data_IF_138521270774
#
_entry.id   IF_138521270774
#
_cell.length_a   1.000
_cell.length_b   1.000
_cell.length_c   1.000
_cell.angle_alpha   90.00
_cell.angle_beta   90.00
_cell.angle_gamma   90.00
#
_symmetry.space_group_name_H-M   'P 1'
#
loop_
_entity.id
_entity.type
_entity.pdbx_description
1 polymer ?
#
# COMPACT_ATOMS: atom_id res chain seq x y z
N UNK A 1 12.68 8.18 10.34
CA UNK A 1 13.49 7.50 11.94
C UNK A 1 12.44 8.69 12.68
N UNK A 2 11.25 8.36 13.70
CA UNK A 2 11.15 9.07 14.41
C UNK A 2 11.96 9.32 15.43
N UNK A 3 11.38 10.75 15.90
CA UNK A 3 12.21 10.58 17.22
C UNK A 3 12.16 9.96 18.46
N UNK A 4 12.70 9.58 18.77
CA UNK A 4 12.48 8.47 19.97
C UNK A 4 13.25 8.87 20.92
N UNK A 5 13.13 9.30 22.01
CA UNK A 5 14.47 9.85 23.48
C UNK A 5 13.22 10.10 24.82
N UNK A 6 13.66 10.13 25.91
CA UNK A 6 13.32 9.79 26.99
C UNK A 6 12.45 11.07 27.43
N UNK A 7 12.67 11.79 26.64
CA UNK A 7 12.04 12.95 26.82
C UNK A 7 10.33 12.92 26.64
N UNK A 8 9.23 13.99 27.19
CA UNK A 8 7.68 13.60 26.85
C UNK A 8 7.54 13.80 25.37
N UNK A 9 8.11 14.84 24.99
CA UNK A 9 8.32 15.85 23.38
C UNK A 9 9.36 14.97 22.44
N UNK A 10 10.40 13.86 23.25
CA UNK A 10 10.86 13.34 22.19
C UNK A 10 10.48 12.22 21.59
N UNK A 11 8.96 12.34 20.66
CA UNK A 11 7.92 11.16 20.54
C UNK A 11 7.65 11.78 19.67
N UNK A 12 7.60 11.01 18.42
CA UNK A 12 6.40 11.84 17.08
C UNK A 12 5.54 12.51 16.86
N UNK A 13 4.34 10.76 17.79
CA UNK A 13 3.16 10.85 18.02
C UNK A 13 2.83 12.48 19.23
N UNK A 14 3.95 12.89 20.30
CA UNK A 14 4.30 13.78 20.58
C UNK A 14 3.80 15.08 20.04
N UNK A 15 4.83 14.88 18.94
CA UNK A 15 5.08 16.45 18.57
C UNK A 15 3.70 16.31 17.86
N UNK A 16 3.41 15.70 17.08
CA UNK A 16 2.12 15.51 16.35
C UNK A 16 1.16 16.48 17.05
N UNK A 17 0.61 15.63 18.50
CA UNK A 17 -0.65 16.18 18.99
C UNK A 17 -0.36 17.51 18.84
N UNK A 18 0.91 17.93 19.35
CA UNK A 18 0.88 19.53 19.66
C UNK A 18 0.80 20.09 18.77
N UNK A 19 1.49 19.90 17.44
CA UNK A 19 1.17 20.61 16.67
C UNK A 19 -0.56 20.63 15.97
N UNK A 20 -1.20 19.79 15.92
CA UNK A 20 -2.63 19.88 15.45
C UNK A 20 -3.49 20.81 16.36
N UNK A 21 -2.96 20.24 17.71
CA UNK A 21 -3.94 20.93 19.03
C UNK A 21 -3.49 22.39 18.47
N UNK A 22 -2.10 22.62 18.04
CA UNK A 22 -2.17 24.46 18.00
C UNK A 22 -2.42 24.83 16.68
N UNK A 23 -2.53 24.08 16.06
CA UNK A 23 -3.23 24.83 14.22
C UNK A 23 -4.85 24.22 14.49
N UNK A 24 -5.68 23.59 15.41
CA UNK A 24 -6.63 23.65 15.49
C UNK A 24 -7.38 25.20 16.27
N UNK A 25 -6.62 25.73 16.54
CA UNK A 25 -6.24 26.78 17.64
C UNK A 25 -6.42 28.32 17.53
N UNK A 26 -5.54 28.08 15.90
CA UNK A 26 -4.80 29.07 14.84
C UNK A 26 -6.08 29.09 13.62
N UNK A 27 -6.66 28.00 13.37
CA UNK A 27 -7.56 28.10 12.29
C UNK A 27 -9.50 28.67 13.30
N UNK A 28 -9.43 29.05 14.67
CA UNK A 28 -10.49 29.39 15.70
C UNK A 28 -11.26 28.54 15.99
N UNK A 29 -10.72 27.49 16.66
CA UNK A 29 -11.79 26.47 17.17
C UNK A 29 -11.70 26.50 18.47
N UNK A 30 -12.79 26.57 19.43
CA UNK A 30 -12.84 26.57 20.45
C UNK A 30 -12.09 25.67 21.30
N UNK A 31 -11.77 25.45 22.96
CA UNK A 31 -10.88 24.65 23.14
C UNK A 31 -11.61 23.16 23.10
N UNK A 32 -13.27 23.32 23.32
CA UNK A 32 -14.18 22.06 23.57
C UNK A 32 -14.03 21.31 22.27
N UNK A 33 -14.55 22.02 21.22
CA UNK A 33 -14.24 21.63 19.60
C UNK A 33 -12.64 21.23 19.53
N UNK A 34 -11.55 21.71 19.87
CA UNK A 34 -10.32 21.45 19.51
C UNK A 34 -10.15 19.74 19.96
N UNK A 35 -10.21 19.65 21.71
CA UNK A 35 -10.07 19.00 22.22
C UNK A 35 -10.93 17.24 21.50
N UNK A 36 -12.44 17.44 20.98
CA UNK A 36 -12.83 16.79 20.08
C UNK A 36 -12.20 16.09 19.09
N UNK A 37 -11.87 17.58 18.32
CA UNK A 37 -11.23 17.05 17.38
C UNK A 37 -10.29 16.00 17.20
N UNK A 38 -9.32 16.56 18.47
CA UNK A 38 -8.49 15.45 18.74
C UNK A 38 -8.49 14.33 18.77
N UNK A 39 -9.17 14.01 19.96
CA UNK A 39 -9.94 12.80 19.98
C UNK A 39 -10.45 11.71 18.79
N UNK A 40 -11.01 12.93 18.05
CA UNK A 40 -11.40 11.80 16.64
C UNK A 40 -10.45 11.40 15.76
N UNK A 41 -9.21 12.27 15.60
CA UNK A 41 -7.84 12.61 14.93
C UNK A 41 -7.00 11.53 15.16
N UNK A 42 -6.82 11.07 16.74
CA UNK A 42 -6.02 10.54 17.28
C UNK A 42 -6.95 9.02 17.91
N UNK A 43 -8.02 8.49 17.28
CA UNK A 43 -8.46 7.43 17.86
C UNK A 43 -7.79 6.10 17.84
N UNK A 44 -7.20 5.72 16.23
CA UNK A 44 -6.69 4.44 16.55
C UNK A 44 -5.01 4.63 17.39
N UNK A 45 -4.94 5.56 17.88
CA UNK A 45 -3.67 5.96 18.76
C UNK A 45 -4.08 5.79 19.79
N UNK A 46 -5.18 6.10 20.66
CA UNK A 46 -6.08 5.46 21.71
C UNK A 46 -5.93 4.40 21.79
N UNK A 47 -6.24 3.47 20.43
CA UNK A 47 -6.85 1.83 21.03
C UNK A 47 -5.52 1.25 20.91
N UNK A 48 -4.57 1.94 20.57
CA UNK A 48 -3.10 1.44 20.79
C UNK A 48 -2.60 1.58 22.49
N UNK A 49 -2.20 0.16 23.14
CA UNK A 49 -1.80 0.33 24.06
C UNK A 49 -0.33 1.00 24.40
N UNK A 50 0.38 1.02 23.60
CA UNK A 50 1.56 1.44 23.50
C UNK A 50 1.89 3.14 23.33
N UNK A 51 1.06 3.39 22.38
CA UNK A 51 0.52 5.17 21.73
C UNK A 51 -0.51 5.58 22.81
N UNK A 52 -0.89 4.73 23.67
CA UNK A 52 -2.31 5.50 24.50
C UNK A 52 -2.06 5.98 25.77
N UNK A 53 -1.10 5.95 25.53
CA UNK A 53 -0.13 6.43 27.00
C UNK A 53 0.77 7.36 27.29
N UNK A 54 1.52 7.57 25.52
CA UNK A 54 1.81 9.16 25.77
C UNK A 54 0.84 9.78 24.69
N UNK A 55 -0.63 9.47 24.84
CA UNK A 55 -1.09 10.21 23.90
C UNK A 55 -1.88 11.09 25.02
N UNK A 56 -2.67 10.26 25.97
CA UNK A 56 -3.10 11.33 27.25
C UNK A 56 -2.35 11.70 28.06
N UNK A 57 -0.54 11.44 28.30
CA UNK A 57 0.20 12.45 28.94
C UNK A 57 0.28 13.29 28.33
N UNK A 58 0.69 13.39 26.97
CA UNK A 58 1.21 14.80 26.14
C UNK A 58 0.03 15.92 25.98
N UNK A 59 -1.08 15.07 25.45
CA UNK A 59 -2.32 16.09 25.47
C UNK A 59 -2.99 16.71 27.14
N UNK A 60 -2.23 15.67 27.65
CA UNK A 60 -2.46 16.71 29.75
C UNK A 60 -1.43 17.66 29.72
N UNK A 61 -0.42 17.33 29.30
CA UNK A 61 0.83 18.92 29.25
C UNK A 61 0.72 19.37 27.99
N UNK A 62 -0.09 19.70 27.54
CA UNK A 62 -0.68 20.47 26.57
C UNK A 62 -1.63 21.47 26.74
N UNK A 63 -2.71 20.97 27.51
CA UNK A 63 -3.63 21.96 27.85
C UNK A 63 -3.43 22.32 29.15
N UNK A 64 -2.80 22.05 29.80
CA UNK A 64 -2.30 22.59 31.09
C UNK A 64 -1.74 23.57 30.79
N UNK A 65 -0.40 23.84 29.60
CA UNK A 65 0.53 24.52 29.49
C UNK A 65 -0.56 25.67 28.64
N UNK A 66 -1.68 25.32 28.10
CA UNK A 66 -3.04 26.30 28.03
C UNK A 66 -4.09 26.83 28.80
N UNK A 67 -3.41 26.54 29.91
CA UNK A 67 -4.71 26.68 30.84
C UNK A 67 -6.05 26.38 30.51
N UNK A 68 -6.26 25.21 29.97
CA UNK A 68 -7.60 24.84 29.46
C UNK A 68 -7.40 22.96 29.55
N UNK A 69 -6.69 23.03 30.78
CA UNK A 69 -6.79 21.24 30.89
C UNK A 69 -8.29 21.00 31.79
N UNK A 70 -9.43 19.87 31.20
CA UNK A 70 -10.07 19.65 31.12
C UNK A 70 -9.87 18.77 32.67
N UNK A 71 -10.89 18.01 33.29
CA UNK A 71 -11.29 17.06 34.14
C UNK A 71 -11.32 15.77 33.72
N UNK A 72 -11.59 15.68 32.84
CA UNK A 72 -11.71 14.41 31.53
C UNK A 72 -10.19 13.97 31.45
N UNK A 73 -9.67 14.64 30.91
CA UNK A 73 -8.24 14.39 30.10
C UNK A 73 -7.30 14.25 30.99
N UNK A 74 -7.71 15.18 32.47
CA UNK A 74 -6.49 14.96 33.64
C UNK A 74 -6.41 13.28 34.60
N UNK A 75 -7.56 12.69 34.32
CA UNK A 75 -7.88 11.75 35.00
C UNK A 75 -7.51 11.14 34.27
N UNK A 76 -8.00 10.47 32.75
CA UNK A 76 -6.72 9.45 31.84
C UNK A 76 -5.71 10.16 32.02
N UNK A 77 -5.12 11.16 31.96
CA UNK A 77 -3.84 11.29 31.98
C UNK A 77 -3.09 10.78 33.66
N UNK A 78 -3.63 10.76 34.49
CA UNK A 78 -3.00 9.99 35.85
C UNK A 78 -3.24 8.59 36.22
N UNK A 79 -4.06 8.15 35.57
CA UNK A 79 -4.53 6.71 34.94
C UNK A 79 -3.39 5.81 34.45
N UNK A 80 -3.10 6.43 33.43
CA UNK A 80 -2.10 6.27 32.24
C UNK A 80 -0.81 6.47 33.09
N UNK A 81 -0.29 7.13 33.31
CA UNK A 81 0.90 7.55 34.71
C UNK A 81 1.12 6.32 35.90
N UNK A 82 -0.22 5.86 36.51
CA UNK A 82 -0.32 4.84 37.02
C UNK A 82 -0.55 3.50 36.68
N UNK A 83 -1.07 3.09 35.90
CA UNK A 83 -0.89 1.96 34.85
C UNK A 83 0.44 1.40 35.02
N UNK A 84 1.55 2.30 34.57
CA UNK A 84 2.76 2.24 34.44
C UNK A 84 3.14 1.28 33.62
N UNK A 85 2.61 1.28 32.24
CA UNK A 85 2.93 0.34 31.56
C UNK A 85 3.99 1.07 30.58
N UNK A 86 3.80 2.54 30.34
CA UNK A 86 4.81 3.63 29.49
C UNK A 86 6.10 3.23 30.47
N UNK A 87 6.40 3.28 31.77
CA UNK A 87 7.61 3.10 32.29
C UNK A 87 8.24 1.65 32.20
N UNK A 88 7.02 0.62 32.26
CA UNK A 88 7.84 -0.75 32.29
C UNK A 88 8.37 -1.52 30.87
N UNK A 89 7.46 -0.52 29.71
CA UNK A 89 8.49 -0.47 28.41
C UNK A 89 9.74 0.02 28.12
N UNK A 90 9.85 1.24 28.75
CA UNK A 90 11.07 1.81 28.62
C UNK A 90 11.96 1.34 29.50
N UNK A 91 11.76 0.33 30.64
CA UNK A 91 12.62 -0.64 31.52
C UNK A 91 12.95 -1.50 30.72
N UNK A 92 12.50 -1.82 29.76
CA UNK A 92 12.76 -3.10 29.05
C UNK A 92 13.02 -2.86 27.66
N UNK A 93 13.26 -2.09 27.35
CA UNK A 93 13.58 -1.42 25.70
C UNK A 93 14.77 -0.88 25.53
N UNK A 94 14.84 0.68 27.11
CA UNK A 94 15.68 1.36 27.10
C UNK A 94 16.65 1.39 27.54
N UNK A 95 18.03 2.11 27.47
CA UNK A 95 19.31 2.71 28.23
C UNK A 95 18.57 2.94 29.65
N UNK A 96 19.04 2.16 30.90
CA UNK A 96 19.04 2.59 32.26
C UNK A 96 18.98 4.48 32.73
N UNK A 97 19.40 4.76 31.61
CA UNK A 97 20.04 6.18 31.86
C UNK A 97 18.88 6.97 31.13
N UNK A 98 18.45 6.52 30.01
CA UNK A 98 16.85 6.89 29.00
C UNK A 98 15.57 6.70 30.28
N UNK A 99 15.17 5.59 31.08
CA UNK A 99 15.07 5.39 31.93
C UNK A 99 14.33 5.95 32.90
N UNK A 100 15.82 6.18 33.67
CA UNK A 100 15.84 7.33 34.67
C UNK A 100 15.42 8.34 34.50
N UNK A 101 15.61 9.38 33.22
CA UNK A 101 15.14 10.35 32.68
C UNK A 101 13.45 10.57 32.41
N UNK A 102 13.17 9.45 31.70
CA UNK A 102 11.54 9.25 31.57
C UNK A 102 10.79 9.10 33.07
N UNK A 103 10.82 8.50 33.53
CA UNK A 103 10.85 8.45 35.17
C UNK A 103 10.53 9.97 36.09
N UNK A 104 11.38 10.71 35.26
CA UNK A 104 11.57 11.95 36.02
C UNK A 104 10.80 12.92 35.69
N UNK A 105 10.62 12.80 34.31
CA UNK A 105 9.80 13.65 33.31
C UNK A 105 8.43 12.77 33.32
N UNK A 106 8.35 11.78 33.90
CA UNK A 106 6.59 11.40 34.34
C UNK A 106 6.27 11.58 35.70
N UNK A 107 7.11 11.64 36.65
CA UNK A 107 6.60 12.13 38.18
C UNK A 107 6.94 13.79 37.70
N UNK A 108 7.70 14.47 37.07
CA UNK A 108 7.29 16.01 36.80
C UNK A 108 6.17 16.26 36.35
N UNK A 109 5.72 15.58 35.82
CA UNK A 109 4.32 15.58 34.54
C UNK A 109 2.72 15.79 35.64
N UNK A 110 3.23 14.14 36.38
CA UNK A 110 2.26 13.71 37.74
C UNK A 110 2.18 15.18 38.88
N UNK A 111 3.05 15.35 39.46
CA UNK A 111 3.12 16.59 40.40
C UNK A 111 2.16 17.86 39.91
N UNK A 112 2.67 18.29 38.44
CA UNK A 112 1.95 19.43 37.35
C UNK A 112 0.14 19.30 37.54
N UNK A 113 -0.06 17.52 37.32
CA UNK A 113 -1.29 17.60 36.94
C UNK A 113 -1.99 17.13 38.19
N UNK A 114 -1.10 16.68 39.66
CA UNK A 114 -2.16 16.82 40.55
C UNK A 114 -2.21 18.70 41.25
N UNK A 115 -1.52 18.99 41.03
CA UNK A 115 -0.90 20.65 42.01
C UNK A 115 -2.08 21.41 41.07
N UNK A 116 -2.85 20.85 39.69
CA UNK A 116 -3.70 21.99 38.96
C UNK A 116 -5.21 21.46 39.96
N UNK A 117 -5.40 23.29 40.22
CA UNK A 117 -6.47 23.89 40.80
C UNK A 117 -7.43 24.27 39.50
N UNK A 118 -8.52 23.90 39.87
CA UNK A 118 -9.57 24.19 38.75
C UNK A 118 -9.81 25.75 38.52
N UNK A 119 -9.33 26.63 37.44
CA UNK A 119 -9.76 27.86 37.15
C UNK A 119 -11.34 28.17 36.36
N UNK A 120 -12.43 27.49 37.01
CA UNK A 120 -14.14 27.94 36.64
C UNK A 120 -13.88 29.13 36.41
N UNK A 121 -13.36 29.79 35.38
CA UNK A 121 -13.77 31.07 34.53
C UNK A 121 -14.22 30.45 32.90
N UNK A 122 -15.51 31.55 33.86
CA UNK A 122 -16.19 31.56 32.12
C UNK A 122 -15.73 31.66 30.72
N UNK A 123 -16.15 31.78 30.17
CA UNK A 123 -16.26 31.75 28.25
C UNK A 123 -16.72 33.79 28.45
N UNK A 124 -15.64 34.12 28.25
CA UNK A 124 -15.42 35.38 27.75
C UNK A 124 -14.49 35.47 27.08
N UNK A 125 -14.56 35.34 25.56
CA UNK A 125 -13.69 35.57 24.44
C UNK A 125 -12.75 37.11 24.59
N UNK A 126 -11.87 36.55 24.98
CA UNK A 126 -10.88 37.85 24.53
C UNK A 126 -10.27 37.45 23.02
N UNK A 127 -10.69 38.10 22.20
CA UNK A 127 -9.96 37.73 20.92
C UNK A 127 -8.82 38.80 20.79
N UNK A 128 -7.72 38.43 21.26
CA UNK A 128 -6.23 38.81 20.88
C UNK A 128 -6.24 38.77 19.27
N UNK A 129 -6.38 39.78 18.73
CA UNK A 129 -6.06 40.69 17.83
C UNK A 129 -5.04 39.62 16.66
N UNK A 130 -5.84 39.88 15.74
CA UNK A 130 -5.38 38.88 14.43
C UNK A 130 -4.21 39.43 13.85
N UNK A 131 -2.86 38.83 14.37
CA UNK A 131 -1.84 38.90 13.84
C UNK A 131 -1.61 38.24 12.55
N UNK A 132 -1.44 38.79 11.43
CA UNK A 132 -1.64 37.85 10.38
C UNK A 132 -0.58 37.07 10.08
N UNK A 133 -0.55 35.77 10.56
CA UNK A 133 0.04 34.53 9.97
C UNK A 133 0.64 34.69 8.59
N UNK A 134 1.83 33.77 8.56
CA UNK A 134 2.98 33.62 7.43
C UNK A 134 2.42 31.96 7.36
N UNK A 135 1.84 31.81 6.41
CA UNK A 135 1.46 30.25 5.70
C UNK A 135 2.57 29.50 6.38
N UNK A 136 2.00 28.72 7.11
CA UNK A 136 3.70 27.86 7.66
C UNK A 136 3.03 26.61 7.11
N UNK A 137 4.42 26.17 6.43
CA UNK A 137 4.48 25.01 5.11
C UNK A 137 3.56 23.80 5.65
N UNK A 138 2.55 23.42 5.49
CA UNK A 138 2.31 22.22 5.57
C UNK A 138 2.82 21.28 3.83
N UNK A 139 3.43 20.49 4.30
CA UNK A 139 4.39 19.63 3.12
C UNK A 139 3.36 18.54 2.54
N UNK A 140 3.00 19.49 1.69
CA UNK A 140 1.44 18.72 0.17
C UNK A 140 2.50 18.32 -0.54
N UNK A 141 2.23 17.24 -0.81
CA UNK A 141 3.29 15.90 -1.89
C UNK A 141 1.90 15.96 -2.95
N UNK A 142 2.55 17.21 -4.14
CA UNK A 142 1.63 16.72 -5.65
C UNK A 142 2.14 16.11 -6.40
N UNK A 143 1.37 15.68 -7.26
CA UNK A 143 1.24 14.35 -8.37
C UNK A 143 2.72 14.81 -9.45
N UNK A 144 3.48 13.98 -9.21
CA UNK A 144 4.50 14.06 -9.89
C UNK A 144 5.78 14.13 -8.97
N UNK A 145 5.93 14.01 -7.57
CA UNK A 145 6.67 14.94 -6.48
C UNK A 145 7.35 13.43 -6.05
N UNK A 146 8.45 13.79 -6.69
CA UNK A 146 9.52 12.17 -6.41
C UNK A 146 10.73 12.21 -5.29
N UNK A 147 10.51 11.40 -3.79
CA UNK A 147 12.02 10.90 -3.60
C UNK A 147 12.11 10.26 -3.32
N UNK A 148 13.86 10.55 -2.74
CA UNK A 148 14.71 9.10 -2.56
C UNK A 148 14.12 8.83 -1.42
N UNK A 149 13.94 7.43 -0.57
CA UNK A 149 14.29 6.84 0.86
C UNK A 149 15.06 6.11 0.72
N UNK A 150 16.25 6.59 1.71
CA UNK A 150 17.85 5.38 2.05
C UNK A 150 17.20 4.13 2.55
N UNK A 151 17.42 2.98 2.58
CA UNK A 151 17.16 1.80 2.36
C UNK A 151 17.88 1.52 3.44
N UNK A 152 17.60 0.90 4.59
CA UNK A 152 18.33 0.52 5.94
C UNK A 152 18.85 -0.94 5.52
N UNK A 153 18.27 -1.43 5.33
CA UNK A 153 18.92 -3.17 5.23
C UNK A 153 20.26 -3.14 4.34
N UNK A 154 21.11 -4.34 5.13
CA UNK A 154 22.29 -4.36 4.54
C UNK A 154 22.66 -4.67 3.55
N UNK A 155 21.72 -5.64 2.95
CA UNK A 155 21.52 -6.23 1.90
C UNK A 155 21.70 -4.93 0.77
N UNK A 156 20.82 -3.82 0.89
CA UNK A 156 20.61 -2.99 0.08
C UNK A 156 21.85 -1.39 0.37
N UNK A 157 22.87 -2.05 0.95
CA UNK A 157 23.72 -0.83 1.37
C UNK A 157 23.89 0.40 0.32
N UNK A 158 22.70 1.81 0.86
CA UNK A 158 23.49 2.84 -0.02
C UNK A 158 22.33 2.59 -1.15
N UNK A 159 21.33 1.91 -1.62
CA UNK A 159 21.07 2.45 -2.63
C UNK A 159 19.42 2.49 -1.68
N UNK A 160 18.61 3.28 -2.69
CA UNK A 160 17.12 4.06 -2.67
C UNK A 160 15.98 3.49 -3.22
N UNK A 161 14.68 3.45 -2.30
CA UNK A 161 13.58 3.27 -3.10
C UNK A 161 13.37 5.06 -3.26
N UNK A 162 13.02 5.16 -4.98
CA UNK A 162 12.63 6.04 -5.54
C UNK A 162 10.65 6.22 -5.75
N UNK A 163 10.20 6.97 -4.81
CA UNK A 163 9.15 6.85 -4.65
C UNK A 163 8.19 8.04 -5.44
N UNK A 164 7.21 7.83 -6.01
CA UNK A 164 6.96 9.21 -6.64
C UNK A 164 5.60 8.83 -7.13
N UNK A 165 4.41 10.00 -6.59
CA UNK A 165 2.96 10.03 -6.00
C UNK A 165 2.32 10.25 -7.53
N UNK A 166 1.37 9.47 -8.14
CA UNK A 166 1.08 9.27 -9.44
C UNK A 166 -0.41 9.58 -9.39
N UNK A 167 -1.23 9.90 -8.22
CA UNK A 167 -2.55 9.53 -7.75
C UNK A 167 -3.12 10.20 -6.29
N UNK A 168 -3.97 11.10 -6.13
CA UNK A 168 -4.38 11.16 -4.69
C UNK A 168 -5.45 9.73 -4.21
N UNK A 169 -4.94 9.26 -2.58
CA UNK A 169 -6.31 8.57 -2.57
C UNK A 169 -6.94 9.13 -1.44
N UNK A 170 -7.81 8.93 -1.38
CA UNK A 170 -8.84 9.24 -0.08
C UNK A 170 -9.12 7.87 0.82
N UNK A 171 -8.38 7.56 1.47
CA UNK A 171 -8.67 6.61 2.31
C UNK A 171 -10.03 7.73 3.72
N UNK A 172 -10.86 6.93 3.79
CA UNK A 172 -11.75 6.91 4.57
C UNK A 172 -11.35 7.95 6.23
N UNK A 173 -12.21 9.56 5.84
CA UNK A 173 -12.78 9.78 6.94
C UNK A 173 -11.72 10.36 8.06
N UNK A 174 -10.00 10.00 7.97
CA UNK A 174 -9.63 11.27 8.79
C UNK A 174 -8.95 12.05 7.96
N UNK A 175 -8.86 13.33 8.42
CA UNK A 175 -7.99 14.90 7.28
C UNK A 175 -6.88 14.98 8.68
N UNK A 176 -6.09 13.96 9.03
CA UNK A 176 -5.09 14.15 9.59
C UNK A 176 -3.98 14.12 8.60
N UNK A 177 -3.95 12.71 7.71
CA UNK A 177 -2.62 12.62 6.86
C UNK A 177 -2.87 12.40 5.55
N UNK A 178 -1.98 12.98 4.41
CA UNK A 178 -1.99 12.60 3.35
C UNK A 178 -2.19 10.75 2.90
N UNK A 179 -2.89 10.50 2.18
CA UNK A 179 -2.92 9.45 1.70
C UNK A 179 -2.36 9.43 -0.09
N UNK A 180 -1.44 8.87 -0.68
CA UNK A 180 -0.99 8.87 -2.16
C UNK A 180 -1.31 7.89 -2.76
N UNK A 181 -1.77 7.47 -4.02
CA UNK A 181 -0.88 6.02 -5.33
C UNK A 181 0.11 6.80 -5.33
N UNK A 182 1.39 5.90 -4.89
CA UNK A 182 3.04 6.25 -5.32
C UNK A 182 3.13 4.90 -6.62
N UNK A 183 4.51 5.22 -7.50
CA UNK A 183 5.28 4.21 -7.76
C UNK A 183 6.26 3.61 -6.88
N UNK A 184 6.98 3.08 -6.70
CA UNK A 184 8.34 2.26 -6.26
C UNK A 184 9.32 1.93 -7.29
N UNK A 185 10.29 2.46 -7.70
CA UNK A 185 11.78 2.17 -7.97
C UNK A 185 12.59 2.15 -7.60
N UNK A 186 13.71 1.22 -8.05
CA UNK A 186 15.20 0.98 -7.07
C UNK A 186 15.97 1.72 -7.57
N UNK A 187 17.18 2.28 -6.88
CA UNK A 187 18.38 2.33 -7.46
C UNK A 187 19.26 1.22 -7.61
N UNK A 188 20.07 1.22 -9.00
CA UNK A 188 20.79 -0.50 -8.90
C UNK A 188 22.47 0.30 -8.56
N UNK A 189 22.58 1.42 -8.21
CA UNK A 189 23.29 1.92 -8.12
C UNK A 189 23.48 2.58 -6.66
N UNK A 190 24.53 2.98 -6.27
CA UNK A 190 24.40 3.68 -4.46
C UNK A 190 24.04 5.32 -4.69
N UNK A 191 23.65 5.70 -6.07
CA UNK A 191 23.20 7.04 -6.61
C UNK A 191 22.06 7.19 -6.78
N UNK A 192 21.69 8.68 -6.41
CA UNK A 192 20.42 8.70 -6.34
C UNK A 192 20.00 9.81 -7.83
N UNK A 193 19.42 9.42 -8.26
CA UNK A 193 18.80 10.08 -10.01
C UNK A 193 18.64 11.64 -9.84
N UNK A 194 18.98 11.83 -10.83
CA UNK A 194 19.11 13.59 -10.76
C UNK A 194 18.05 14.20 -12.24
N UNK A 195 17.29 13.20 -13.15
CA UNK A 195 16.23 13.57 -13.73
C UNK A 195 15.82 12.45 -14.15
N UNK A 196 14.69 12.85 -14.96
CA UNK A 196 13.49 11.98 -16.00
C UNK A 196 14.33 10.94 -16.37
N UNK A 197 15.37 10.83 -16.86
CA UNK A 197 16.31 10.02 -18.21
C UNK A 197 16.88 8.94 -17.21
N UNK A 198 17.11 9.36 -16.31
CA UNK A 198 18.16 8.62 -14.52
C UNK A 198 16.77 7.60 -14.03
N UNK A 199 16.08 8.20 -14.08
CA UNK A 199 14.49 7.63 -13.01
C UNK A 199 14.05 6.60 -14.05
N UNK A 200 13.78 6.80 -15.28
CA UNK A 200 12.81 6.23 -16.40
C UNK A 200 13.86 4.88 -17.09
N UNK A 201 15.33 4.69 -15.95
CA UNK A 201 16.12 3.41 -16.55
C UNK A 201 16.11 2.59 -15.20
N UNK A 202 15.68 3.73 -14.94
CA UNK A 202 15.32 2.33 -12.94
C UNK A 202 14.21 1.41 -12.43
N UNK A 203 14.57 0.27 -11.84
CA UNK A 203 13.54 -0.71 -12.40
C UNK A 203 12.28 -0.79 -11.13
N UNK A 204 11.21 -0.98 -11.93
CA UNK A 204 10.10 -0.78 -10.74
C UNK A 204 9.50 -2.16 -9.81
N UNK A 205 9.01 -1.66 -8.81
CA UNK A 205 9.37 -2.46 -7.81
C UNK A 205 7.81 -3.51 -8.14
N UNK A 206 7.81 -4.82 -8.25
CA UNK A 206 6.34 -5.68 -7.95
C UNK A 206 5.65 -5.71 -7.11
N UNK A 207 4.48 -4.93 -7.01
CA UNK A 207 3.73 -5.18 -5.88
C UNK A 207 2.65 -6.08 -5.23
N UNK A 208 2.40 -6.30 -6.82
CA UNK A 208 1.30 -7.57 -6.62
C UNK A 208 1.48 -8.33 -8.10
N UNK A 209 1.80 -9.69 -7.86
CA UNK A 209 1.89 -10.55 -8.98
C UNK A 209 0.42 -11.63 -8.92
N UNK A 210 -0.28 -11.75 -9.84
CA UNK A 210 -1.66 -12.44 -9.88
C UNK A 210 -1.37 -13.60 -10.80
N UNK A 211 -1.11 -14.95 -10.70
CA UNK A 211 -0.86 -16.28 -11.74
C UNK A 211 0.55 -15.91 -13.03
N UNK A 212 1.21 -14.70 -12.22
CA UNK A 212 2.60 -14.72 -13.37
C UNK A 212 1.62 -13.74 -14.68
N UNK A 213 0.56 -13.42 -14.53
CA UNK A 213 -0.03 -12.81 -15.97
C UNK A 213 -0.95 -11.75 -15.42
N UNK A 214 -0.83 -11.08 -14.47
CA UNK A 214 -1.43 -9.63 -14.06
C UNK A 214 -0.25 -9.11 -12.83
N UNK A 215 0.03 -7.90 -12.88
CA UNK A 215 1.09 -7.23 -12.52
C UNK A 215 0.81 -6.12 -11.89
N UNK A 216 0.79 -5.58 -11.23
CA UNK A 216 1.13 -4.09 -10.43
C UNK A 216 1.82 -3.75 -9.78
N UNK A 217 2.73 -2.39 -9.96
CA UNK A 217 3.61 -1.71 -9.77
C UNK A 217 3.20 -0.30 -8.67
N UNK A 218 2.24 -0.11 -8.24
CA UNK A 218 1.76 0.83 -7.75
C UNK A 218 0.72 0.36 -6.15
N UNK A 219 1.52 1.32 -5.47
CA UNK A 219 0.93 0.71 -3.65
C UNK A 219 0.49 2.15 -3.21
N UNK A 220 -0.47 2.04 -2.21
CA UNK A 220 -0.99 3.32 -1.70
C UNK A 220 -0.30 3.42 -0.22
N UNK A 221 0.21 4.47 -0.55
CA UNK A 221 1.10 5.07 0.83
C UNK A 221 0.26 5.79 1.45
N UNK A 222 -0.29 5.40 2.98
CA UNK A 222 -0.87 6.03 3.55
C UNK A 222 -0.51 6.33 4.86
N UNK A 223 -1.33 7.47 5.55
CA UNK A 223 -0.56 8.40 6.93
C UNK A 223 0.88 8.68 6.36
N UNK A 224 0.84 9.69 5.61
CA UNK A 224 2.04 10.74 4.86
C UNK A 224 2.06 11.41 5.62
N UNK A 225 3.00 11.60 6.78
CA UNK A 225 3.22 12.91 7.99
C UNK A 225 2.80 14.49 6.77
N UNK A 226 2.64 15.36 7.81
CA UNK A 226 2.50 16.68 7.23
C UNK A 226 3.88 17.60 7.58
N UNK A 227 5.08 16.19 7.71
CA UNK A 227 6.38 17.15 7.92
C UNK A 227 7.14 16.44 7.36
N UNK A 228 7.40 16.34 6.56
CA UNK A 228 8.80 15.83 5.38
C UNK A 228 9.71 14.77 6.67
N UNK A 229 9.58 13.44 6.33
CA UNK A 229 10.29 12.66 7.01
C UNK A 229 11.91 13.09 6.65
N UNK A 230 12.59 12.74 7.68
CA UNK A 230 14.41 13.31 7.60
C UNK A 230 14.81 12.31 6.82
N UNK A 231 14.16 11.04 6.42
CA UNK A 231 14.20 9.83 5.15
C UNK A 231 14.60 10.57 4.04
N UNK A 232 13.61 11.10 4.35
CA UNK A 232 13.35 11.64 2.08
C UNK A 232 14.56 12.71 2.13
N UNK A 233 14.51 12.19 0.70
CA UNK A 233 15.70 13.32 -0.17
C UNK A 233 14.58 13.49 -0.96
N UNK A 234 14.50 15.13 -1.06
CA UNK A 234 13.15 15.66 -2.47
C UNK A 234 13.59 15.55 -3.84
N UNK A 235 13.84 14.61 -4.83
CA UNK A 235 14.13 14.65 -6.23
C UNK A 235 13.95 15.64 -6.98
N UNK A 236 12.52 16.49 -6.97
CA UNK A 236 11.70 17.25 -7.77
C UNK A 236 10.41 16.65 -8.57
N UNK A 237 9.68 17.31 -9.05
CA UNK A 237 8.80 16.71 -9.64
C UNK A 237 8.24 16.35 -11.38
N UNK A 238 8.46 15.43 -11.12
CA UNK A 238 8.47 14.51 -12.51
C UNK A 238 7.11 13.43 -12.69
N UNK A 239 6.57 13.86 -14.16
CA UNK A 239 5.09 13.85 -14.16
C UNK A 239 5.63 12.48 -15.67
N UNK A 240 6.08 12.53 -16.40
CA UNK A 240 5.78 11.67 -17.70
C UNK A 240 7.26 10.92 -17.66
N UNK A 241 7.50 9.99 -16.32
CA UNK A 241 8.27 8.98 -16.77
C UNK A 241 7.25 7.76 -16.94
N UNK A 242 8.50 7.12 -17.52
CA UNK A 242 7.81 5.75 -18.31
C UNK A 242 6.72 4.88 -17.36
N UNK A 243 5.85 4.61 -17.92
CA UNK A 243 5.41 3.14 -16.12
C UNK A 243 5.80 1.71 -17.41
N UNK A 244 5.25 1.03 -16.67
CA UNK A 244 5.68 -0.62 -16.98
C UNK A 244 4.41 -0.56 -17.96
N UNK A 245 4.67 -1.51 -18.93
CA UNK A 245 3.52 -1.67 -20.33
C UNK A 245 2.41 -2.50 -19.60
N UNK A 246 2.94 -3.63 -18.90
CA UNK A 246 2.05 -4.99 -18.59
C UNK A 246 1.16 -4.58 -16.86
N UNK A 247 1.42 -3.42 -16.62
CA UNK A 247 0.80 -2.62 -15.42
C UNK A 247 -0.93 -2.89 -15.27
N UNK A 248 -0.98 -3.70 -14.91
CA UNK A 248 -2.51 -4.12 -14.53
C UNK A 248 -3.41 -2.55 -13.74
N UNK A 249 -4.00 -1.97 -13.73
CA UNK A 249 -4.73 -0.81 -12.97
C UNK A 249 -6.22 -1.32 -12.66
N UNK A 250 -5.84 -1.47 -10.84
CA UNK A 250 -7.02 -1.90 -10.49
C UNK A 250 -8.55 -0.60 -10.66
N UNK A 251 -9.78 -0.78 -10.93
CA UNK A 251 -10.69 -0.06 -10.69
C UNK A 251 -11.23 0.15 -9.29
N UNK A 252 -10.89 -0.60 -8.50
CA UNK A 252 -11.17 -0.06 -7.25
C UNK A 252 -9.31 0.21 -6.08
N UNK A 253 -9.60 1.26 -5.72
CA UNK A 253 -8.27 2.22 -4.75
C UNK A 253 -8.23 0.56 -3.50
N UNK A 254 -9.18 0.49 -2.77
CA UNK A 254 -9.22 -0.64 -2.13
C UNK A 254 -8.56 -1.73 -2.31
N UNK A 255 -8.10 -2.70 -3.34
CA UNK A 255 -7.59 -3.47 -3.87
C UNK A 255 -5.78 -3.27 -4.51
N UNK A 256 -5.58 -2.24 -4.53
CA UNK A 256 -4.28 -1.29 -4.05
C UNK A 256 -3.73 -1.96 -2.69
N UNK A 257 -1.98 -2.49 -3.00
CA UNK A 257 -1.68 -2.56 -1.81
C UNK A 257 -1.58 -1.82 -0.55
N UNK A 258 -1.72 -1.87 0.56
CA UNK A 258 -1.21 -0.74 1.66
C UNK A 258 0.44 -0.79 2.04
N UNK A 259 0.85 0.72 2.12
CA UNK A 259 2.59 0.41 2.90
C UNK A 259 2.39 1.90 3.45
N UNK A 260 3.17 1.62 4.74
CA UNK A 260 3.30 3.15 5.86
C UNK A 260 4.78 3.39 5.58
N UNK A 261 5.35 4.84 5.94
CA UNK A 261 6.54 5.00 6.25
C UNK A 261 7.33 4.03 7.62
N UNK A 262 6.25 3.55 8.33
CA UNK A 262 6.39 3.11 9.45
C UNK A 262 7.02 1.45 8.68
N UNK A 263 6.55 0.75 7.75
CA UNK A 263 6.50 -0.46 7.41
C UNK A 263 7.36 -0.44 5.75
N UNK A 264 7.38 0.72 5.40
CA UNK A 264 8.44 0.92 3.73
C UNK A 264 9.50 -0.07 3.61
N UNK A 265 10.12 -0.48 4.46
CA UNK A 265 11.44 -1.66 4.67
C UNK A 265 10.76 -3.15 3.83
N UNK A 266 9.20 -2.96 4.10
CA UNK A 266 8.81 -4.31 3.81
C UNK A 266 8.14 -4.49 2.05
N UNK A 267 9.32 -3.44 1.31
CA UNK A 267 9.15 -3.30 -0.36
C UNK A 267 10.29 -3.91 -0.82
N UNK A 268 11.32 -4.49 0.47
CA UNK A 268 12.53 -5.48 0.55
C UNK A 268 11.77 -6.77 -0.15
N UNK A 269 10.75 -7.10 0.91
CA UNK A 269 10.28 -8.60 0.47
C UNK A 269 9.15 -8.51 -0.55
N UNK A 270 8.66 -7.98 -0.75
CA UNK A 270 8.12 -7.43 -2.34
C UNK A 270 8.97 -7.76 -3.30
N UNK A 271 10.11 -7.19 -3.20
CA UNK A 271 11.20 -7.48 -4.30
C UNK A 271 11.83 -8.62 -4.62
N UNK A 272 12.12 -9.05 -3.48
CA UNK A 272 12.70 -10.34 -2.88
C UNK A 272 12.01 -11.24 -3.27
N UNK A 273 10.21 -11.05 -3.15
CA UNK A 273 9.22 -12.06 -3.50
C UNK A 273 8.69 -12.48 -5.18
N UNK A 274 8.64 -10.92 -5.52
CA UNK A 274 7.87 -10.69 -6.93
C UNK A 274 9.16 -10.35 -7.91
N UNK A 275 10.21 -9.51 -7.24
CA UNK A 275 11.59 -8.66 -8.19
C UNK A 275 10.71 -7.57 -8.95
N UNK A 276 11.24 -7.24 -9.96
CA UNK A 276 10.72 -5.72 -10.44
C UNK A 276 10.75 -6.20 -11.98
N UNK A 277 9.91 -5.19 -12.65
CA UNK A 277 9.62 -4.89 -13.93
C UNK A 277 10.78 -5.83 -14.91
N UNK A 278 11.86 -5.15 -14.58
CA UNK A 278 13.07 -6.03 -15.43
C UNK A 278 13.49 -7.37 -15.14
N UNK A 279 13.19 -7.57 -14.08
CA UNK A 279 13.68 -9.14 -12.56
C UNK A 279 12.58 -9.83 -12.36
N UNK A 280 11.24 -9.71 -13.37
CA UNK A 280 10.16 -10.55 -12.34
C UNK A 280 10.41 -12.43 -12.28
N UNK A 281 9.98 -12.73 -10.82
CA UNK A 281 10.10 -13.72 -10.17
C UNK A 281 8.46 -14.35 -10.08
N UNK A 282 8.92 -15.18 -10.74
CA UNK A 282 7.83 -15.81 -11.60
C UNK A 282 7.96 -17.67 -10.43
N UNK A 283 6.53 -17.44 -9.64
CA UNK A 283 6.52 -18.66 -9.07
C UNK A 283 5.46 -19.95 -10.12
N UNK A 284 5.69 -21.20 -9.22
CA UNK A 284 5.09 -22.10 -10.22
C UNK A 284 3.77 -22.31 -9.45
N UNK A 285 2.49 -21.87 -10.41
CA UNK A 285 1.29 -21.58 -9.76
C UNK A 285 0.00 -22.71 -10.74
N UNK A 286 -0.61 -23.64 -9.70
CA UNK A 286 -1.26 -24.79 -10.74
C UNK A 286 -2.76 -23.67 -10.50
N UNK A 287 -2.99 -23.13 -11.87
CA UNK A 287 -4.17 -22.58 -12.21
C UNK A 287 -5.86 -22.99 -11.38
N UNK A 288 -5.46 -24.28 -10.81
CA UNK A 288 -6.97 -24.88 -10.15
C UNK A 288 -6.74 -24.03 -8.44
N UNK A 289 -5.71 -23.66 -8.43
CA UNK A 289 -5.75 -22.41 -7.33
C UNK A 289 -5.75 -21.41 -7.29
N UNK A 290 -5.94 -21.10 -8.51
CA UNK A 290 -6.60 -19.34 -8.89
C UNK A 290 -8.14 -19.43 -8.74
N UNK A 291 -8.69 -18.73 -7.90
CA UNK A 291 -10.18 -18.51 -7.81
C UNK A 291 -10.85 -17.54 -8.60
N UNK A 292 -9.86 -16.19 -8.83
CA UNK A 292 -10.33 -15.63 -10.10
C UNK A 292 -10.32 -16.24 -11.46
N UNK A 293 -11.47 -16.47 -11.97
CA UNK A 293 -11.77 -16.89 -13.15
C UNK A 293 -10.98 -16.33 -14.43
N UNK A 294 -10.85 -15.07 -14.61
CA UNK A 294 -10.21 -13.95 -15.12
C UNK A 294 -8.94 -14.10 -15.27
N UNK A 295 -8.25 -14.36 -14.26
CA UNK A 295 -6.58 -14.94 -14.36
C UNK A 295 -6.38 -15.94 -14.67
N UNK A 296 -6.87 -17.05 -14.26
CA UNK A 296 -7.01 -18.54 -15.11
C UNK A 296 -7.07 -18.18 -17.03
N UNK A 297 -8.32 -17.75 -17.05
CA UNK A 297 -8.15 -17.34 -18.55
C UNK A 297 -6.59 -16.56 -19.37
N UNK A 298 -6.26 -15.82 -18.60
CA UNK A 298 -5.20 -15.24 -18.68
C UNK A 298 -4.02 -16.03 -18.72
N UNK A 299 -3.75 -16.94 -17.53
CA UNK A 299 -2.73 -18.21 -17.24
C UNK A 299 -2.77 -18.97 -18.45
N UNK A 300 -4.09 -19.05 -19.17
CA UNK A 300 -4.42 -20.14 -20.24
C UNK A 300 -3.50 -19.70 -21.36
N UNK A 301 -3.93 -17.78 -21.86
CA UNK A 301 -3.58 -17.35 -22.80
C UNK A 301 -2.12 -17.43 -23.09
N UNK A 302 -1.64 -17.29 -22.20
CA UNK A 302 -0.01 -17.56 -21.74
C UNK A 302 0.36 -18.88 -22.28
N UNK A 303 0.18 -19.46 -21.58
CA UNK A 303 0.45 -20.73 -21.83
C UNK A 303 0.46 -21.28 -23.10
N UNK A 304 -0.84 -21.20 -23.60
CA UNK A 304 -0.84 -21.58 -25.09
C UNK A 304 -0.17 -20.69 -25.86
N UNK A 305 -0.36 -18.94 -25.82
CA UNK A 305 0.72 -18.41 -26.85
C UNK A 305 2.21 -19.08 -26.76
N UNK A 306 2.55 -19.38 -25.18
CA UNK A 306 4.63 -20.26 -25.52
C UNK A 306 4.45 -21.58 -26.10
N UNK A 307 3.32 -22.10 -25.91
CA UNK A 307 3.22 -23.59 -25.62
C UNK A 307 3.14 -23.90 -27.94
N UNK A 308 2.02 -22.94 -28.46
CA UNK A 308 2.41 -22.91 -30.04
C UNK A 308 2.81 -21.88 -30.61
N UNK A 309 3.63 -20.86 -29.96
CA UNK A 309 4.17 -19.95 -30.45
C UNK A 309 2.89 -19.29 -31.82
N UNK A 310 1.88 -18.75 -31.21
CA UNK A 310 0.99 -18.12 -32.00
C UNK A 310 0.48 -16.88 -30.71
N UNK A 311 0.22 -15.84 -31.50
CA UNK A 311 0.60 -14.36 -30.97
C UNK A 311 -1.20 -14.51 -31.44
N UNK A 312 -2.37 -13.89 -30.78
CA UNK A 312 -3.34 -13.48 -31.15
C UNK A 312 -3.50 -12.10 -31.23
N UNK A 313 -3.75 -11.59 -31.98
CA UNK A 313 -4.17 -9.98 -32.21
C UNK A 313 -4.56 -9.17 -31.15
N UNK A 314 -4.20 -7.96 -31.07
CA UNK A 314 -4.09 -7.02 -29.84
C UNK A 314 -5.56 -6.88 -29.11
N UNK A 315 -6.63 -6.96 -30.37
CA UNK A 315 -7.77 -6.66 -30.37
C UNK A 315 -9.06 -7.14 -30.65
N UNK A 316 -8.31 -8.69 -30.74
CA UNK A 316 -9.13 -9.71 -30.88
C UNK A 316 -9.76 -10.64 -30.15
N UNK A 317 -11.31 -10.64 -31.01
CA UNK A 317 -12.80 -10.96 -29.74
C UNK A 317 -12.35 -12.41 -29.13
N UNK A 318 -12.32 -12.78 -27.87
CA UNK A 318 -12.04 -14.02 -27.37
C UNK A 318 -12.80 -14.86 -28.43
N UNK A 319 -14.17 -14.82 -28.65
CA UNK A 319 -14.98 -15.69 -29.30
C UNK A 319 -14.83 -16.13 -30.56
N UNK A 320 -14.02 -15.58 -31.28
CA UNK A 320 -13.73 -15.17 -33.11
C UNK A 320 -12.51 -15.63 -32.76
N UNK A 321 -11.21 -15.56 -31.44
CA UNK A 321 -10.15 -16.15 -32.18
C UNK A 321 -9.76 -17.57 -31.74
N UNK A 322 -9.07 -18.22 -32.55
CA UNK A 322 -8.92 -19.86 -32.01
C UNK A 322 -8.43 -19.49 -30.64
N UNK A 323 -6.98 -19.02 -30.21
CA UNK A 323 -5.87 -19.46 -29.29
C UNK A 323 -6.70 -18.87 -28.07
N UNK A 324 -7.65 -17.47 -28.23
CA UNK A 324 -8.46 -17.21 -26.99
C UNK A 324 -9.66 -18.12 -26.34
N UNK A 325 -10.23 -18.60 -27.53
CA UNK A 325 -11.05 -19.43 -27.26
C UNK A 325 -10.95 -20.44 -26.85
N UNK A 326 -9.79 -21.27 -26.90
CA UNK A 326 -9.62 -22.74 -25.99
C UNK A 326 -8.83 -22.18 -24.98
N UNK A 327 -8.56 -21.15 -24.81
CA UNK A 327 -7.68 -21.01 -23.39
C UNK A 327 -8.93 -20.78 -22.77
N UNK A 328 -9.99 -19.68 -22.89
CA UNK A 328 -11.73 -19.48 -22.15
C UNK A 328 -11.90 -21.21 -22.05
N UNK A 329 -12.07 -21.74 -23.01
CA UNK A 329 -13.00 -23.28 -23.20
C UNK A 329 -11.82 -24.16 -21.55
N UNK A 330 -10.41 -24.07 -21.44
CA UNK A 330 -9.57 -24.66 -20.87
C UNK A 330 -10.03 -24.28 -19.62
N UNK A 331 -9.70 -22.93 -19.41
CA UNK A 331 -9.92 -22.10 -18.08
C UNK A 331 -11.43 -22.41 -17.18
N UNK A 332 -12.57 -22.91 -18.03
CA UNK A 332 -13.87 -23.34 -17.87
C UNK A 332 -13.69 -24.44 -16.92
N UNK A 333 -12.80 -25.60 -18.44
CA UNK A 333 -12.80 -26.57 -17.85
C UNK A 333 -12.27 -27.03 -16.07
N UNK A 334 -11.35 -26.00 -15.58
CA UNK A 334 -10.93 -26.03 -14.39
C UNK A 334 -11.62 -25.71 -13.72
N UNK A 335 -12.71 -25.53 -13.61
CA UNK A 335 -13.58 -24.53 -12.18
C UNK A 335 -13.24 -23.46 -11.51
N UNK A 336 -14.09 -23.37 -10.35
CA UNK A 336 -13.86 -21.68 -9.69
C UNK A 336 -15.21 -21.16 -10.26
N UNK A 337 -15.03 -19.63 -9.39
CA UNK A 337 -16.02 -18.40 -9.02
C UNK A 337 -15.50 -18.29 -10.97
N UNK A 338 -16.81 -17.94 -11.55
CA UNK A 338 -17.11 -17.29 -12.84
C UNK A 338 -17.47 -16.05 -12.33
N UNK A 339 -16.44 -15.36 -12.72
CA UNK A 339 -17.04 -14.00 -12.81
C UNK A 339 -17.41 -13.25 -14.35
N UNK A 340 -19.51 -13.08 -14.08
CA UNK A 340 -20.41 -13.05 -15.62
C UNK A 340 -20.04 -14.80 -16.63
N UNK A 341 -20.65 -15.34 -15.78
CA UNK A 341 -20.83 -16.70 -16.68
C UNK A 341 -21.92 -16.50 -17.90
N UNK A 342 -21.28 -17.26 -19.10
CA UNK A 342 -21.29 -17.31 -20.47
C UNK A 342 -22.38 -18.44 -20.34
N UNK A 343 -23.93 -18.25 -20.59
CA UNK A 343 -24.61 -19.29 -20.84
C UNK A 343 -24.89 -20.21 -21.76
N UNK A 344 -23.16 -20.02 -22.40
CA UNK A 344 -23.66 -21.51 -23.18
C UNK A 344 -23.52 -22.94 -23.04
N UNK A 345 -23.91 -23.74 -23.78
CA UNK A 345 -24.40 -25.21 -23.62
C UNK A 345 -23.13 -25.87 -23.76
N UNK A 346 -22.91 -26.72 -22.90
CA UNK A 346 -21.85 -27.20 -23.12
C UNK A 346 -21.75 -28.02 -24.33
N UNK A 347 -22.30 -29.09 -25.17
CA UNK A 347 -22.43 -29.53 -26.39
C UNK A 347 -21.69 -28.19 -27.32
N UNK A 348 -22.35 -26.96 -27.31
CA UNK A 348 -22.18 -25.65 -28.73
C UNK A 348 -20.96 -25.43 -27.75
N UNK A 349 -20.31 -25.46 -26.93
CA UNK A 349 -18.56 -25.21 -26.30
C UNK A 349 -18.22 -25.91 -27.18
N UNK A 350 -18.41 -27.43 -26.93
CA UNK A 350 -17.26 -28.75 -27.30
C UNK A 350 -17.29 -28.82 -28.81
N UNK A 351 -18.42 -28.73 -29.60
CA UNK A 351 -18.47 -28.79 -31.04
C UNK A 351 -17.39 -26.93 -31.61
N UNK A 352 -17.31 -25.61 -31.22
CA UNK A 352 -16.44 -24.79 -31.21
C UNK A 352 -15.40 -25.16 -31.03
N UNK A 353 -14.62 -25.73 -30.03
CA UNK A 353 -14.21 -25.86 -29.47
C UNK A 353 -13.00 -26.80 -30.54
N UNK A 354 -13.51 -28.05 -31.08
CA UNK A 354 -13.28 -28.49 -31.75
C UNK A 354 -12.77 -27.69 -33.30
N UNK A 355 -13.64 -26.43 -33.98
CA UNK A 355 -13.46 -26.01 -34.57
C UNK A 355 -12.27 -25.17 -34.81
N UNK A 356 -11.62 -24.53 -33.63
CA UNK A 356 -10.89 -23.78 -33.11
C UNK A 356 -9.15 -24.57 -32.75
N UNK A 357 -9.71 -25.93 -32.06
CA UNK A 357 -8.47 -26.75 -32.60
C UNK A 357 -8.11 -26.88 -33.78
N UNK A 358 -8.74 -27.66 -34.88
CA UNK A 358 -8.01 -27.60 -35.83
C UNK A 358 -7.62 -25.90 -36.53
N UNK A 359 -8.43 -24.82 -36.34
CA UNK A 359 -7.60 -23.85 -36.92
C UNK A 359 -6.23 -23.37 -36.22
N UNK A 360 -6.29 -24.15 -34.93
CA UNK A 360 -4.59 -24.15 -34.62
C UNK A 360 -3.54 -25.29 -34.86
N UNK A 361 -4.48 -26.19 -35.30
CA UNK A 361 -3.28 -27.47 -35.99
C UNK A 361 -3.08 -26.84 -37.25
N UNK A 362 -3.76 -25.85 -38.12
CA UNK A 362 -3.06 -25.85 -39.39
C UNK A 362 -1.84 -25.00 -39.12
N UNK A 363 -2.33 -23.86 -38.07
CA UNK A 363 -1.37 -22.42 -37.89
C UNK A 363 -0.04 -23.48 -37.45
N UNK A 364 -0.11 -24.66 -36.61
CA UNK A 364 1.08 -25.11 -36.15
C UNK A 364 1.67 -25.53 -37.58
N UNK A 365 1.42 -26.27 -38.58
CA UNK A 365 1.49 -27.17 -39.45
C UNK A 365 2.44 -25.89 -40.19
N UNK A 366 1.70 -24.74 -40.66
CA UNK A 366 1.98 -23.57 -41.59
C UNK A 366 3.13 -22.90 -41.16
N UNK A 367 3.89 -23.55 -39.64
CA UNK A 367 4.94 -22.10 -38.86
C UNK A 367 6.09 -22.88 -39.80
N UNK A 368 7.27 -21.90 -39.81
CA UNK A 368 8.75 -22.42 -40.52
C UNK A 368 9.38 -23.11 -39.49
N UNK A 369 8.79 -24.56 -39.22
CA UNK A 369 9.63 -24.73 -38.13
C UNK A 369 9.62 -26.11 -37.95
N UNK A 370 10.82 -26.66 -37.37
CA UNK A 370 11.15 -28.39 -37.49
C UNK A 370 10.29 -29.29 -37.54
N UNK A 371 9.97 -30.82 -38.23
CA UNK A 371 8.66 -31.44 -37.50
C UNK A 371 8.51 -31.79 -36.13
N UNK A 372 9.62 -31.93 -35.62
CA UNK A 372 9.59 -32.48 -34.02
C UNK A 372 8.95 -31.30 -33.35
N UNK A 373 9.36 -30.46 -33.44
CA UNK A 373 8.77 -29.06 -32.51
C UNK A 373 7.01 -29.16 -33.05
N UNK A 374 6.93 -29.15 -34.31
CA UNK A 374 5.31 -28.90 -35.09
C UNK A 374 4.49 -30.34 -34.41
N UNK A 375 5.13 -31.50 -33.85
CA UNK A 375 4.48 -32.76 -33.35
C UNK A 375 4.32 -32.25 -31.81
N UNK A 376 5.13 -31.72 -31.39
CA UNK A 376 5.24 -31.56 -29.99
C UNK A 376 3.77 -30.23 -29.61
N UNK A 377 3.65 -29.52 -30.37
CA UNK A 377 2.58 -28.95 -30.33
C UNK A 377 1.46 -29.05 -30.67
N UNK A 378 1.00 -30.14 -32.09
CA UNK A 378 -0.36 -30.43 -31.92
C UNK A 378 -0.83 -31.80 -30.87
N UNK A 379 0.60 -32.20 -30.24
CA UNK A 379 0.28 -33.12 -29.23
C UNK A 379 -0.12 -31.92 -28.01
N UNK A 380 -0.38 -31.29 -27.74
CA UNK A 380 -0.68 -30.25 -26.81
C UNK A 380 -1.95 -30.01 -27.21
N UNK A 381 -2.71 -29.97 -28.45
CA UNK A 381 -3.90 -29.41 -28.54
C UNK A 381 -4.84 -30.92 -28.97
N UNK A 382 -4.23 -31.85 -29.05
CA UNK A 382 -4.86 -33.16 -28.95
C UNK A 382 -5.00 -34.03 -27.61
N UNK A 383 -4.11 -33.42 -26.38
CA UNK A 383 -4.40 -33.51 -24.85
C UNK A 383 -5.59 -32.64 -24.51
N UNK A 384 -5.83 -31.34 -25.03
CA UNK A 384 -7.10 -30.90 -24.68
C UNK A 384 -7.89 -31.44 -25.13
N UNK A 385 -7.84 -31.72 -26.62
CA UNK A 385 -8.95 -32.04 -27.42
C UNK A 385 -10.05 -33.29 -26.51
N UNK A 386 -9.06 -34.16 -25.94
CA UNK A 386 -9.34 -35.20 -25.01
C UNK A 386 -9.92 -34.61 -23.50
N UNK A 387 -9.19 -33.82 -23.15
CA UNK A 387 -9.86 -32.89 -21.79
C UNK A 387 -11.41 -32.31 -22.09
N UNK A 388 -11.39 -31.74 -23.24
CA UNK A 388 -12.96 -31.69 -23.99
C UNK A 388 -13.84 -32.95 -23.75
N UNK A 389 -13.36 -33.82 -24.59
CA UNK A 389 -14.37 -34.74 -24.90
C UNK A 389 -14.53 -35.32 -23.66
N UNK A 390 -13.93 -35.60 -22.67
CA UNK A 390 -14.36 -36.15 -21.13
C UNK A 390 -15.12 -34.92 -20.52
N UNK A 391 -15.07 -34.09 -20.53
CA UNK A 391 -15.92 -32.89 -19.74
C UNK A 391 -17.19 -32.94 -19.69
N UNK A 392 -17.75 -33.21 -18.65
CA UNK A 392 -19.23 -33.43 -18.80
C UNK A 392 -20.31 -32.16 -18.01
N UNK A 393 -19.35 -30.71 -17.93
CA UNK A 393 -20.09 -29.57 -17.47
C UNK A 393 -19.92 -29.89 -15.82
N UNK A 394 -20.27 -28.74 -14.88
CA UNK A 394 -20.64 -28.25 -13.57
C UNK A 394 -22.16 -28.68 -13.81
N UNK A 395 -22.62 -29.63 -13.25
CA UNK A 395 -24.11 -30.47 -12.54
C UNK A 395 -23.96 -28.86 -11.48
N UNK A 396 -24.56 -27.87 -11.67
CA UNK A 396 -25.47 -27.07 -10.45
C UNK A 396 -26.50 -27.96 -9.82
N UNK A 397 -26.52 -28.80 -9.11
CA UNK A 397 -27.51 -29.13 -8.42
C UNK A 397 -27.70 -28.34 -7.62
N UNK A 398 -29.15 -27.40 -8.23
CA UNK A 398 -29.74 -26.57 -7.42
C UNK A 398 -30.02 -26.85 -6.18
#
# INVERSE_FOLDING_TARGET
MGTWGPKLYEDDLAEDIKNEYEELLEKGRNNKEAIEDIYQIYKEEIEDSDEKSVFWMVLADILYKNKNLTKFVKEKALKEIELGENLERWKNEASEEDYIIRKKEIEKLKKKLDSYQECEKNAETKNKSTKKISKNNIFEWKIGDTYAYKIQDSKFEGQYFILRKVQDCMYYNNTRYQSAIIYVQITSNKEIPKNEEEIDKLEYIVMTNKGNVKYQYRTQLYQIPRKMPTQLIYLGNFKNIKTPNDEYIEKEEISVWLTSFKDIEYLIIRMMDLGTNKKPIYKDIDPKNMSDSYIRFLMKVKYYKEKLNIIPPENAIVKDNALLYVSLVDSLMIGGFVKNPVGMKVKDMKAEAYNRIEELEKMVNEQNEIQEIKDERINILEDLRKRIESYEGYQYIY
#
